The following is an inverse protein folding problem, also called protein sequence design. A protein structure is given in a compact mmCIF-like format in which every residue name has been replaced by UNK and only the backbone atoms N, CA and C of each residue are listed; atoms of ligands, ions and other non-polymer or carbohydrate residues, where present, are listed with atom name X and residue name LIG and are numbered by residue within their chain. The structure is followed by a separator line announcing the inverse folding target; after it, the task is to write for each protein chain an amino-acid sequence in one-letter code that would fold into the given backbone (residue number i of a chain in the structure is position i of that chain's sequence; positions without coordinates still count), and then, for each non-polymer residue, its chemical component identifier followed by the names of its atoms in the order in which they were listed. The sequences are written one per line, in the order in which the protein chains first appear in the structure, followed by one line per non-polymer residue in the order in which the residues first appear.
data_IF_400716242102
#
_entry.id   IF_400716242102
#
_cell.length_a   1.000
_cell.length_b   1.000
_cell.length_c   1.000
_cell.angle_alpha   90.00
_cell.angle_beta   90.00
_cell.angle_gamma   90.00
#
_symmetry.space_group_name_H-M   'P 1'
#
loop_
_entity.id
_entity.type
_entity.pdbx_description
1 polymer ?
#
# COMPACT_ATOMS: atom_id res chain seq x y z
N UNK A 1 23.96 22.60 -23.73
CA UNK A 1 23.57 23.32 -22.77
C UNK A 1 22.38 22.77 -22.95
N UNK A 2 22.00 21.85 -21.49
CA UNK A 2 20.69 21.66 -20.87
C UNK A 2 20.21 23.35 -20.60
N UNK A 3 19.51 23.90 -21.36
CA UNK A 3 18.90 25.21 -21.03
C UNK A 3 18.21 25.12 -19.76
N UNK A 4 18.70 26.36 -18.79
CA UNK A 4 18.40 26.59 -17.58
C UNK A 4 16.58 25.95 -17.08
N UNK A 5 16.03 26.80 -17.90
CA UNK A 5 14.66 26.47 -18.23
C UNK A 5 14.26 24.72 -17.66
N UNK A 6 14.94 24.01 -18.58
CA UNK A 6 14.76 22.24 -18.44
C UNK A 6 15.08 22.07 -16.97
N UNK A 7 16.62 22.52 -16.36
CA UNK A 7 17.22 22.73 -14.66
C UNK A 7 15.82 22.76 -13.96
N UNK A 8 15.02 24.19 -14.18
CA UNK A 8 14.12 24.57 -13.46
C UNK A 8 12.63 23.62 -12.99
N UNK A 9 12.11 22.87 -14.42
CA UNK A 9 11.60 22.08 -14.50
C UNK A 9 11.56 20.96 -13.90
N UNK A 10 12.84 20.44 -14.23
CA UNK A 10 12.75 19.28 -13.53
C UNK A 10 13.12 19.13 -11.94
N UNK A 11 13.04 20.45 -11.60
CA UNK A 11 13.24 20.12 -9.97
C UNK A 11 11.47 20.71 -9.45
N UNK A 12 10.67 21.47 -10.12
CA UNK A 12 9.83 21.53 -9.92
C UNK A 12 8.95 20.32 -9.71
N UNK A 13 9.13 19.56 -10.96
CA UNK A 13 8.77 17.54 -11.43
C UNK A 13 9.15 17.21 -9.70
N UNK A 14 10.10 16.99 -9.76
CA UNK A 14 10.89 16.75 -8.25
C UNK A 14 10.49 17.10 -7.41
N UNK A 15 9.93 18.18 -6.65
CA UNK A 15 9.20 18.80 -5.79
C UNK A 15 7.59 18.27 -5.77
N UNK A 16 7.42 18.58 -7.48
CA UNK A 16 5.53 18.19 -7.19
C UNK A 16 5.55 16.21 -6.86
N UNK A 17 6.42 15.52 -7.24
CA UNK A 17 5.98 14.40 -7.10
C UNK A 17 6.44 13.79 -5.49
N UNK A 18 7.82 14.59 -4.97
CA UNK A 18 7.93 14.46 -3.51
C UNK A 18 6.93 14.91 -2.73
N UNK A 19 6.20 13.84 -2.18
CA UNK A 19 5.66 14.55 -0.63
C UNK A 19 6.55 14.92 0.43
N UNK A 20 7.33 13.61 0.76
CA UNK A 20 8.35 13.72 2.19
C UNK A 20 9.65 12.99 1.72
N UNK A 21 10.71 13.60 2.47
CA UNK A 21 11.98 13.19 2.40
C UNK A 21 12.47 12.83 3.66
N UNK A 22 12.66 11.64 4.55
CA UNK A 22 12.81 11.48 5.98
C UNK A 22 14.01 10.58 6.05
N UNK A 23 14.01 10.49 7.65
CA UNK A 23 14.97 9.50 8.10
C UNK A 23 14.72 8.73 9.15
N UNK A 24 14.44 6.99 9.12
CA UNK A 24 14.01 6.37 10.02
C UNK A 24 14.78 7.01 11.47
N UNK A 25 13.85 7.35 12.62
CA UNK A 25 14.57 7.73 13.97
C UNK A 25 14.80 6.48 14.59
N UNK A 26 13.84 5.35 14.56
CA UNK A 26 13.76 3.93 15.25
C UNK A 26 13.84 3.01 14.55
N UNK A 27 14.14 1.90 14.85
CA UNK A 27 13.95 0.33 13.84
C UNK A 27 12.43 0.03 14.16
N UNK A 28 12.31 -0.01 12.78
CA UNK A 28 10.86 -0.62 12.05
C UNK A 28 10.64 -1.85 12.70
N UNK A 29 9.56 -2.87 12.33
CA UNK A 29 9.45 -4.13 12.40
C UNK A 29 10.64 -4.89 11.74
N UNK A 30 11.05 -5.99 12.25
CA UNK A 30 12.08 -7.05 12.01
C UNK A 30 11.63 -7.43 10.96
N UNK A 31 10.13 -7.38 10.18
CA UNK A 31 10.02 -8.37 8.78
C UNK A 31 9.87 -7.08 7.70
N UNK A 32 10.64 -5.96 8.04
CA UNK A 32 10.74 -4.96 7.02
C UNK A 32 8.80 -4.18 7.20
N UNK A 33 7.96 -4.58 7.62
CA UNK A 33 6.91 -3.47 7.39
C UNK A 33 6.42 -2.42 8.04
N UNK A 34 7.07 -1.52 8.67
CA UNK A 34 7.34 -0.36 8.99
C UNK A 34 8.24 0.16 9.10
N UNK A 35 7.88 1.36 9.06
CA UNK A 35 9.01 2.56 9.18
C UNK A 35 8.54 3.32 10.50
N UNK A 36 9.67 3.96 11.13
CA UNK A 36 9.62 4.42 12.65
C UNK A 36 10.35 5.91 12.51
N UNK A 37 9.28 7.08 12.29
CA UNK A 37 10.13 8.06 12.31
C UNK A 37 9.08 9.13 12.55
N UNK A 38 9.68 9.41 13.94
CA UNK A 38 9.14 10.60 14.91
C UNK A 38 9.39 12.06 14.68
N UNK A 39 9.66 12.64 13.44
CA UNK A 39 9.52 13.40 12.58
C UNK A 39 8.45 13.97 11.90
N UNK A 40 7.75 12.66 12.17
CA UNK A 40 6.67 12.75 11.28
C UNK A 40 5.06 12.62 12.73
N UNK A 41 5.58 13.18 13.99
CA UNK A 41 4.54 12.74 14.93
C UNK A 41 3.57 14.13 15.01
N UNK A 42 2.36 14.02 14.90
CA UNK A 42 1.31 15.10 14.85
C UNK A 42 0.42 15.64 13.84
N UNK A 43 1.74 15.00 12.48
CA UNK A 43 1.37 15.56 11.13
C UNK A 43 -0.12 14.63 10.79
N UNK A 44 -0.76 15.92 10.27
CA UNK A 44 -1.98 14.92 9.36
C UNK A 44 -1.72 13.63 8.40
N UNK A 45 -2.57 12.84 7.95
CA UNK A 45 -2.36 11.86 7.04
C UNK A 45 -2.05 12.02 5.68
N UNK A 46 -1.07 12.00 5.31
CA UNK A 46 -0.62 12.72 3.81
C UNK A 46 -0.15 11.58 3.46
N UNK A 47 0.04 10.42 4.07
CA UNK A 47 0.88 8.84 4.06
C UNK A 47 0.57 7.96 3.20
N UNK A 48 -0.96 7.46 3.67
CA UNK A 48 -1.65 6.84 3.20
C UNK A 48 -2.25 6.57 1.76
N UNK A 49 -1.63 5.37 1.41
CA UNK A 49 -1.82 4.62 -0.12
C UNK A 49 -0.62 5.90 -1.21
N UNK A 50 0.61 5.91 -0.41
CA UNK A 50 1.49 6.73 -1.37
C UNK A 50 2.59 5.70 -1.54
N UNK A 51 3.34 5.84 -2.67
CA UNK A 51 4.57 5.15 -2.94
C UNK A 51 5.41 6.00 -1.74
N UNK A 52 6.66 4.70 -0.74
CA UNK A 52 7.86 4.80 -0.36
C UNK A 52 8.80 4.39 -1.00
N UNK A 53 9.93 4.69 -0.94
CA UNK A 53 11.34 4.59 -1.82
C UNK A 53 12.52 4.65 -0.38
N UNK A 54 12.82 3.46 -0.49
CA UNK A 54 14.21 3.62 0.34
C UNK A 54 15.91 3.90 -0.29
N UNK A 55 16.40 4.72 0.48
CA UNK A 55 17.24 5.32 -0.61
C UNK A 55 18.38 4.96 0.36
N UNK A 56 18.81 4.38 0.95
CA UNK A 56 19.49 3.44 2.09
C UNK A 56 19.48 2.18 2.76
N UNK A 57 20.86 2.03 3.05
CA UNK A 57 20.65 0.56 3.98
C UNK A 57 20.50 -0.84 3.53
N UNK A 58 19.89 -1.43 4.04
CA UNK A 58 20.27 -3.13 2.91
C UNK A 58 18.67 -3.02 2.13
N UNK A 59 17.43 -2.42 2.20
CA UNK A 59 16.58 -2.42 1.63
C UNK A 59 16.56 -1.26 0.50
N UNK A 60 18.04 -0.31 -0.02
CA UNK A 60 17.67 0.29 -0.82
C UNK A 60 17.63 0.42 -2.24
N UNK A 61 16.72 1.17 -2.81
CA UNK A 61 16.03 1.25 -3.97
C UNK A 61 14.90 0.18 -3.92
N UNK A 62 14.35 -0.39 -3.32
CA UNK A 62 12.94 -1.02 -3.13
C UNK A 62 12.20 -0.19 -2.96
N UNK A 63 10.36 -0.40 -3.45
CA UNK A 63 9.33 0.73 -3.34
C UNK A 63 8.22 -0.30 -2.80
N UNK A 64 7.96 0.44 -2.30
CA UNK A 64 6.10 -0.27 -1.43
C UNK A 64 5.22 1.00 -1.15
N UNK A 65 4.08 0.00 -1.14
CA UNK A 65 3.01 1.34 -0.79
C UNK A 65 2.75 1.32 0.58
N UNK A 66 2.15 2.51 1.22
CA UNK A 66 1.88 2.53 2.37
C UNK A 66 0.60 2.15 2.30
N UNK A 67 0.33 1.52 3.84
CA UNK A 67 -1.26 0.80 3.99
C UNK A 67 -1.61 1.70 5.11
N UNK A 68 -1.11 2.20 5.80
CA UNK A 68 -1.89 3.28 7.16
C UNK A 68 -0.43 3.99 7.37
N UNK A 69 -0.26 5.07 8.30
CA UNK A 69 -0.19 5.93 8.68
C UNK A 69 -0.77 6.24 10.05
N UNK A 70 -0.17 6.58 11.33
CA UNK A 70 -0.06 6.59 13.04
C UNK A 70 0.82 7.33 13.19
N UNK A 71 0.06 8.93 13.37
CA UNK A 71 0.47 9.94 13.86
C UNK A 71 1.31 10.19 15.17
N UNK A 72 0.71 9.13 16.13
CA UNK A 72 1.26 9.44 17.89
C UNK A 72 2.26 8.59 17.59
N UNK A 73 3.51 9.50 18.90
CA UNK A 73 4.54 9.00 18.95
C UNK A 73 5.52 7.56 19.70
N UNK A 74 5.75 7.06 18.55
CA UNK A 74 6.83 7.48 17.40
C UNK A 74 5.49 6.98 16.31
N UNK A 75 5.44 8.23 15.59
CA UNK A 75 4.58 8.00 14.15
C UNK A 75 5.71 6.73 13.34
N UNK A 76 4.89 6.10 13.18
CA UNK A 76 4.55 5.10 12.33
C UNK A 76 4.02 5.11 11.22
N UNK A 77 4.61 4.74 10.10
CA UNK A 77 3.88 3.79 8.81
C UNK A 77 4.42 2.65 8.68
N UNK A 78 3.00 1.54 8.70
CA UNK A 78 2.79 0.32 8.07
C UNK A 78 2.88 0.23 6.56
N UNK A 79 3.29 -0.78 6.27
CA UNK A 79 3.68 -0.78 4.28
C UNK A 79 2.54 -2.16 4.28
N UNK A 80 2.53 -2.24 2.73
CA UNK A 80 1.61 -3.16 2.38
C UNK A 80 2.34 -4.67 1.50
N UNK A 81 1.47 -5.29 1.75
CA UNK A 81 2.16 -7.02 1.85
C UNK A 81 2.77 -7.44 2.47
N UNK A 82 4.34 -8.17 2.42
CA UNK A 82 5.46 -8.48 3.13
C UNK A 82 6.30 -7.23 3.56
N UNK A 83 6.45 -6.32 3.12
CA UNK A 83 7.17 -5.36 3.94
C UNK A 83 8.06 -5.35 2.74
N UNK A 84 9.47 -4.51 3.03
CA UNK A 84 10.76 -4.83 2.59
C UNK A 84 11.10 -6.06 2.68
N UNK A 85 12.66 -6.14 2.18
CA UNK A 85 13.65 -7.29 2.33
C UNK A 85 14.06 -7.54 3.33
N UNK A 86 14.55 -6.47 4.11
CA UNK A 86 15.07 -6.20 5.41
C UNK A 86 14.58 -5.12 6.38
N UNK A 87 14.62 -5.34 7.48
CA UNK A 87 14.07 -4.31 8.54
C UNK A 87 14.60 -2.74 8.30
N UNK A 88 13.87 -1.83 8.74
CA UNK A 88 14.29 -0.66 8.26
C UNK A 88 14.65 0.00 9.33
N UNK A 89 16.09 0.24 9.74
CA UNK A 89 16.39 0.98 10.76
C UNK A 89 16.80 2.05 10.95
N UNK A 90 17.09 2.45 12.37
CA UNK A 90 17.39 4.11 12.36
C UNK A 90 18.60 4.69 11.25
N UNK A 91 18.01 6.13 10.78
CA UNK A 91 19.18 6.38 10.13
C UNK A 91 18.73 5.89 8.63
N UNK A 92 17.83 4.94 8.12
CA UNK A 92 17.21 4.75 7.06
C UNK A 92 16.52 6.15 6.64
N UNK A 93 17.34 6.62 5.68
CA UNK A 93 17.12 7.12 4.11
C UNK A 93 15.72 6.91 2.91
N UNK A 94 14.44 7.42 3.54
CA UNK A 94 13.75 6.85 2.41
C UNK A 94 12.74 8.47 1.68
N UNK A 95 12.11 8.36 0.61
CA UNK A 95 11.42 9.32 0.27
C UNK A 95 9.96 8.73 -0.25
N UNK A 96 8.73 9.67 0.44
CA UNK A 96 7.38 9.34 -0.31
C UNK A 96 6.57 9.91 -1.19
N UNK A 97 6.44 9.77 -1.99
CA UNK A 97 6.03 9.83 -3.42
C UNK A 97 4.73 10.33 -3.82
N UNK A 98 4.07 11.43 -4.49
CA UNK A 98 2.71 11.56 -4.51
C UNK A 98 2.00 10.50 -5.58
N UNK A 99 2.30 9.39 -5.93
CA UNK A 99 1.86 8.26 -6.85
C UNK A 99 1.81 7.47 -6.10
N UNK A 100 0.38 6.57 -6.36
CA UNK A 100 0.02 5.02 -5.71
C UNK A 100 0.79 4.22 -6.52
N UNK A 101 1.65 3.12 -6.08
CA UNK A 101 1.82 1.98 -6.90
C UNK A 101 0.82 0.90 -6.93
N UNK A 102 1.41 0.43 -8.82
CA UNK A 102 0.22 -0.76 -8.82
C UNK A 102 0.37 -1.71 -7.44
N UNK A 103 0.90 -2.18 -6.75
CA UNK A 103 0.65 -2.82 -6.19
C UNK A 103 -0.78 -2.41 -4.97
N UNK A 104 -0.90 -0.95 -4.56
CA UNK A 104 -1.78 -0.43 -3.76
C UNK A 104 -3.27 -0.62 -4.72
N UNK A 105 -3.38 -0.24 -5.79
CA UNK A 105 -4.20 -0.96 -6.84
C UNK A 105 -4.58 -2.23 -6.89
N UNK A 106 -3.52 -2.75 -7.73
CA UNK A 106 -3.68 -4.32 -7.04
C UNK A 106 -4.28 -5.24 -5.92
N UNK A 107 -4.19 -4.40 -5.19
CA UNK A 107 -4.71 -4.82 -3.25
C UNK A 107 -5.83 -4.70 -3.53
N UNK A 108 -6.28 -3.22 -3.37
CA UNK A 108 -7.77 -3.24 -3.70
C UNK A 108 -8.42 -3.32 -4.91
N UNK A 109 -8.38 -3.92 -5.82
CA UNK A 109 -8.66 -5.12 -6.99
C UNK A 109 -8.92 -6.10 -6.50
N UNK A 110 -7.79 -6.98 -5.77
CA UNK A 110 -7.53 -7.94 -5.65
C UNK A 110 -8.93 -8.30 -4.15
N UNK A 111 -9.21 -7.31 -3.51
CA UNK A 111 -10.09 -7.19 -2.33
C UNK A 111 -11.64 -7.13 -3.13
N UNK A 112 -11.98 -6.68 -3.78
CA UNK A 112 -13.19 -6.38 -4.37
C UNK A 112 -13.22 -7.75 -5.59
N UNK A 113 -12.30 -8.50 -5.63
CA UNK A 113 -12.69 -9.75 -6.77
C UNK A 113 -12.52 -10.67 -5.74
N UNK A 114 -12.47 -10.53 -4.44
CA UNK A 114 -12.42 -11.92 -3.24
C UNK A 114 -13.77 -11.94 -2.60
N UNK A 115 -14.27 -10.43 -2.82
CA UNK A 115 -15.81 -10.15 -2.76
C UNK A 115 -16.89 -10.41 -3.79
N UNK A 116 -16.31 -10.35 -4.37
CA UNK A 116 -16.83 -11.12 -5.59
C UNK A 116 -17.45 -12.93 -6.19
N UNK A 117 -16.37 -13.15 -5.52
CA UNK A 117 -16.37 -15.07 -5.56
C UNK A 117 -17.15 -15.06 -4.57
N UNK A 118 -16.65 -14.29 -3.03
CA UNK A 118 -17.86 -14.84 -1.96
C UNK A 118 -19.11 -14.68 -2.07
N UNK A 119 -19.73 -14.05 -3.19
CA UNK A 119 -21.20 -13.53 -3.28
C UNK A 119 -21.30 -14.61 -4.66
N UNK A 120 -20.72 -14.62 -5.59
CA UNK A 120 -20.94 -15.87 -6.74
C UNK A 120 -21.16 -16.91 -5.84
N UNK A 121 -20.25 -17.69 -5.24
CA UNK A 121 -20.26 -18.58 -4.32
C UNK A 121 -21.18 -18.98 -3.71
N UNK A 122 -22.03 -18.19 -3.22
CA UNK A 122 -23.66 -18.05 -2.27
C UNK A 122 -24.55 -18.39 -4.02
N UNK A 123 -24.55 -17.21 -4.66
CA UNK A 123 -25.47 -17.62 -5.42
C UNK A 123 -25.45 -19.30 -6.19
N UNK A 124 -24.20 -19.79 -6.60
CA UNK A 124 -23.72 -20.77 -7.10
C UNK A 124 -24.82 -21.98 -5.88
N UNK A 125 -24.48 -21.94 -4.35
CA UNK A 125 -25.25 -22.51 -3.96
C UNK A 125 -26.62 -22.27 -3.35
N UNK A 126 -27.36 -21.47 -3.39
CA UNK A 126 -28.36 -20.54 -3.89
C UNK A 126 -29.66 -21.74 -4.83
N UNK A 127 -28.76 -21.47 -6.02
CA UNK A 127 -29.41 -22.14 -7.20
C UNK A 127 -29.45 -23.51 -7.46
N UNK A 128 -27.91 -24.82 -6.62
CA UNK A 128 -28.44 -25.80 -6.75
C UNK A 128 -30.11 -26.50 -5.93
N UNK A 129 -29.75 -25.31 -4.48
CA UNK A 129 -30.98 -26.32 -3.72
C UNK A 129 -32.42 -25.47 -4.75
N UNK A 130 -32.46 -24.58 -5.08
CA UNK A 130 -33.81 -24.17 -6.09
C UNK A 130 -33.62 -25.37 -7.25
N UNK A 131 -32.88 -25.74 -7.87
CA UNK A 131 -33.04 -26.46 -8.77
C UNK A 131 -32.88 -28.17 -8.15
N UNK A 132 -32.91 -28.47 -7.25
CA UNK A 132 -33.28 -29.93 -6.90
C UNK A 132 -35.10 -29.84 -5.73
N UNK A 133 -35.24 -28.48 -5.39
CA UNK A 133 -36.52 -28.48 -4.99
C UNK A 133 -37.59 -28.66 -6.22
N UNK A 134 -37.31 -28.28 -7.30
CA UNK A 134 -38.38 -28.12 -8.49
C UNK A 134 -38.43 -29.00 -9.28
N UNK A 135 -37.11 -30.01 -9.02
CA UNK A 135 -36.96 -31.36 -9.78
C UNK A 135 -37.61 -32.58 -9.51
N UNK A 136 -38.51 -32.36 -7.82
CA UNK A 136 -38.43 -33.69 -7.28
C UNK A 136 -40.38 -34.02 -8.33
N UNK A 137 -40.34 -34.93 -9.40
CA UNK A 137 -41.18 -35.04 -9.88
C UNK A 137 -43.05 -34.67 -9.92
N UNK A 138 -42.94 -34.00 -10.54
CA UNK A 138 -44.89 -33.96 -10.53
C UNK A 138 -45.11 -35.49 -10.67
N UNK A 139 -44.94 -36.61 -10.12
CA UNK A 139 -45.23 -37.53 -10.72
C UNK A 139 -47.51 -37.52 -10.17
N UNK A 140 -47.44 -37.66 -11.62
CA UNK A 140 -48.89 -37.89 -11.98
C UNK A 140 -49.74 -38.95 -10.90
N UNK A 141 -50.99 -38.39 -10.43
CA UNK A 141 -52.08 -38.90 -10.33
C UNK A 141 -53.38 -38.48 -11.44
#
# INVERSE_FOLDING_TARGET
MTSKAHALAREELIRALTAYTGIATADGAADGTTIVDANLDGKNDFITEKTIIIMSGPAAYEDKGAQSFVSAHPATITLQGTGFSAQIVAGTIYRILNISSVEIDVANIKTVVDAIKTQTDKIATKMLFSMDFWSVAQATA
#
